data_IF_056223701948
#
_entry.id   IF_056223701948
#
_cell.length_a   1.000
_cell.length_b   1.000
_cell.length_c   1.000
_cell.angle_alpha   90.00
_cell.angle_beta   90.00
_cell.angle_gamma   90.00
#
_symmetry.space_group_name_H-M   'P 1'
#
loop_
_entity.id
_entity.type
_entity.pdbx_description
1 polymer ?
#
# COMPACT_ATOMS: atom_id res chain seq x y z
N UNK A 1 25.29 30.03 15.46
CA UNK A 1 24.83 30.48 13.60
C UNK A 1 24.03 31.96 13.65
N UNK A 2 23.74 32.28 12.56
CA UNK A 2 23.40 33.54 12.33
C UNK A 2 22.02 34.06 12.63
N UNK A 3 21.53 35.13 13.19
CA UNK A 3 19.90 35.09 13.47
C UNK A 3 19.01 35.26 11.97
N UNK A 4 19.45 35.38 10.99
CA UNK A 4 18.74 35.30 9.93
C UNK A 4 18.50 33.48 9.44
N UNK A 5 19.59 32.38 9.69
CA UNK A 5 19.66 31.13 9.93
C UNK A 5 19.39 30.25 10.74
N UNK A 6 19.19 31.14 11.98
CA UNK A 6 18.27 30.33 12.89
C UNK A 6 16.63 30.77 12.75
N UNK A 7 16.30 31.68 12.41
CA UNK A 7 15.33 32.12 11.59
C UNK A 7 14.81 31.21 10.74
N UNK A 8 15.49 31.06 9.82
CA UNK A 8 15.42 29.84 8.78
C UNK A 8 15.35 28.38 9.59
N UNK A 9 16.10 27.91 10.42
CA UNK A 9 16.21 26.73 10.92
C UNK A 9 15.00 26.30 12.14
N UNK A 10 14.35 27.64 12.58
CA UNK A 10 13.14 27.53 13.65
C UNK A 10 11.97 27.26 12.26
N UNK A 11 12.00 27.85 11.38
CA UNK A 11 11.03 27.74 10.13
C UNK A 11 10.76 26.32 9.56
N UNK A 12 12.30 25.93 9.38
CA UNK A 12 12.37 24.34 8.58
C UNK A 12 12.11 23.24 9.75
N UNK A 13 12.13 23.66 10.92
CA UNK A 13 11.16 22.70 12.05
C UNK A 13 9.66 22.98 12.34
N UNK A 14 9.25 24.38 12.27
CA UNK A 14 7.96 24.38 11.69
C UNK A 14 6.92 23.62 10.59
N UNK A 15 7.80 23.48 9.21
CA UNK A 15 7.46 22.78 8.38
C UNK A 15 7.56 21.62 8.57
N UNK A 16 8.61 20.53 8.76
CA UNK A 16 8.69 19.21 9.72
C UNK A 16 7.87 19.38 10.29
N UNK A 17 7.33 19.86 11.88
CA UNK A 17 6.22 19.49 12.41
C UNK A 17 4.80 19.55 12.20
N UNK A 18 4.57 20.70 11.23
CA UNK A 18 3.25 20.88 10.70
C UNK A 18 2.63 20.76 9.23
N UNK A 19 3.72 20.59 8.68
CA UNK A 19 3.43 19.74 7.04
C UNK A 19 3.82 18.37 6.79
N UNK A 20 5.20 18.11 6.87
CA UNK A 20 6.06 17.01 6.35
C UNK A 20 5.17 15.81 7.23
N UNK A 21 5.42 15.45 8.53
CA UNK A 21 5.06 14.90 9.68
C UNK A 21 3.24 14.39 9.24
N UNK A 22 2.47 15.27 9.08
CA UNK A 22 1.23 15.13 8.85
C UNK A 22 0.85 14.26 7.37
N UNK A 23 1.46 14.58 6.18
CA UNK A 23 1.90 14.54 4.84
C UNK A 23 2.46 13.04 4.91
N UNK A 24 2.79 12.53 5.37
CA UNK A 24 3.82 11.32 5.94
C UNK A 24 3.13 10.32 6.61
N UNK A 25 2.40 10.68 7.78
CA UNK A 25 1.66 10.01 8.60
C UNK A 25 0.48 9.07 7.88
N UNK A 26 0.00 9.89 6.75
CA UNK A 26 -1.35 9.78 5.74
C UNK A 26 -0.62 8.57 4.73
N UNK A 27 0.23 8.37 4.90
CA UNK A 27 1.11 7.21 4.02
C UNK A 27 1.13 5.95 4.47
N UNK A 28 0.88 5.85 6.24
CA UNK A 28 1.22 4.69 6.79
C UNK A 28 0.56 4.09 7.49
N UNK A 29 0.17 3.24 6.97
CA UNK A 29 -1.34 2.10 7.39
C UNK A 29 -0.44 1.47 8.72
N UNK A 30 -0.67 1.84 9.71
CA UNK A 30 -0.91 1.52 11.18
C UNK A 30 -1.95 1.70 12.16
N UNK A 31 -2.47 0.76 12.81
CA UNK A 31 -3.39 0.75 13.28
C UNK A 31 -3.33 1.58 14.40
N UNK A 32 -4.15 2.36 14.44
CA UNK A 32 -3.96 3.53 15.48
C UNK A 32 -3.66 4.59 15.20
N UNK A 33 -2.71 4.81 13.42
CA UNK A 33 -2.33 6.33 12.63
C UNK A 33 -3.18 7.41 12.84
N UNK A 34 -4.85 6.72 12.32
CA UNK A 34 -5.73 7.91 12.17
C UNK A 34 -6.16 8.52 13.45
N UNK A 35 -5.63 7.83 14.72
CA UNK A 35 -6.07 8.78 16.11
C UNK A 35 -4.62 9.56 15.81
N UNK A 36 -3.18 8.95 16.43
CA UNK A 36 -1.90 10.14 16.24
C UNK A 36 -2.31 10.94 15.06
N UNK A 37 -2.75 10.77 13.95
CA UNK A 37 -2.92 12.02 12.81
C UNK A 37 -4.04 13.21 13.30
N UNK A 38 -5.09 12.65 13.79
CA UNK A 38 -6.10 13.94 14.40
C UNK A 38 -5.78 14.35 15.43
N UNK A 39 -4.88 14.00 16.26
CA UNK A 39 -4.47 14.44 17.41
C UNK A 39 -3.40 15.24 17.37
N UNK A 40 -2.68 15.22 15.99
CA UNK A 40 -1.14 15.20 15.85
C UNK A 40 -1.14 16.90 16.37
N UNK A 41 -1.87 17.60 15.40
CA UNK A 41 -2.27 19.23 15.34
C UNK A 41 -1.56 20.06 17.17
N UNK A 42 -2.05 18.77 17.94
CA UNK A 42 -2.59 19.58 19.47
C UNK A 42 -1.16 19.31 19.92
N UNK A 43 -0.16 18.43 19.40
CA UNK A 43 1.41 18.18 20.05
C UNK A 43 1.97 18.98 19.24
N UNK A 44 2.19 19.24 17.90
CA UNK A 44 3.02 19.93 16.81
C UNK A 44 3.17 20.75 16.92
N UNK A 45 1.32 21.89 17.34
CA UNK A 45 1.73 23.34 17.24
C UNK A 45 2.16 24.06 18.46
N UNK A 46 1.71 23.75 19.74
CA UNK A 46 3.07 23.85 20.68
C UNK A 46 4.13 23.91 21.02
N UNK A 47 5.13 22.60 20.07
CA UNK A 47 6.27 22.91 19.66
C UNK A 47 6.61 23.58 18.59
N UNK A 48 5.98 23.28 17.86
CA UNK A 48 6.38 25.16 16.99
C UNK A 48 5.75 26.24 17.23
N UNK A 49 5.55 26.32 18.06
CA UNK A 49 5.71 28.04 18.49
C UNK A 49 6.66 28.29 19.98
N UNK A 50 7.42 27.18 20.21
CA UNK A 50 8.39 26.97 21.34
C UNK A 50 9.67 27.33 21.01
N UNK A 51 9.88 27.27 19.14
CA UNK A 51 11.36 27.62 18.67
C UNK A 51 11.43 28.92 18.44
N UNK A 52 10.12 29.41 18.27
CA UNK A 52 10.25 31.46 18.56
C UNK A 52 10.22 31.79 19.99
N UNK A 53 10.12 31.11 21.32
CA UNK A 53 10.64 31.53 22.43
C UNK A 53 12.04 31.54 22.63
N UNK A 54 12.15 33.12 23.52
CA UNK A 54 13.31 32.25 24.25
C UNK A 54 13.54 30.86 25.38
N UNK A 55 14.80 30.35 25.48
CA UNK A 55 14.88 28.97 25.62
C UNK A 55 14.53 29.31 27.36
N UNK A 56 14.23 28.05 27.76
CA UNK A 56 13.69 28.24 29.12
C UNK A 56 12.57 27.21 29.56
N UNK A 57 11.87 27.39 30.53
CA UNK A 57 11.17 26.19 31.22
C UNK A 57 10.17 26.17 30.32
N UNK A 58 9.17 27.46 29.99
CA UNK A 58 8.12 27.96 29.25
C UNK A 58 8.21 26.96 27.41
N UNK A 59 9.46 27.02 27.08
CA UNK A 59 9.75 26.82 25.86
C UNK A 59 9.72 25.19 25.90
N UNK A 60 10.39 24.77 26.88
CA UNK A 60 11.08 23.54 26.95
C UNK A 60 9.20 22.38 27.25
N UNK A 61 8.37 23.22 28.11
CA UNK A 61 7.30 22.52 28.21
C UNK A 61 6.20 22.13 27.18
N UNK A 62 6.07 23.76 26.61
CA UNK A 62 5.66 23.76 24.90
C UNK A 62 6.13 22.77 23.86
N UNK A 63 7.75 22.29 23.83
CA UNK A 63 7.92 21.48 23.38
C UNK A 63 7.86 20.06 23.60
N UNK A 64 7.77 19.43 25.15
CA UNK A 64 7.33 18.09 25.48
C UNK A 64 5.98 17.72 25.41
N UNK A 65 5.01 18.86 24.91
CA UNK A 65 3.85 18.33 24.03
C UNK A 65 3.86 17.22 22.98
N UNK A 66 5.11 17.57 22.49
CA UNK A 66 5.28 16.78 21.35
C UNK A 66 5.97 15.34 21.52
N UNK A 67 6.47 15.07 22.60
CA UNK A 67 6.77 13.64 23.42
C UNK A 67 5.68 12.36 23.32
N UNK A 68 4.53 12.55 23.84
CA UNK A 68 3.21 11.68 23.47
C UNK A 68 3.01 11.35 22.24
N UNK A 69 2.88 12.34 21.46
CA UNK A 69 2.37 11.78 19.53
C UNK A 69 3.75 11.01 19.31
N UNK A 70 5.06 11.54 19.36
CA UNK A 70 5.68 10.98 18.77
C UNK A 70 6.32 8.85 19.32
N UNK A 71 6.08 9.20 20.62
CA UNK A 71 6.22 8.19 21.33
C UNK A 71 5.21 7.04 21.09
N UNK A 72 3.67 7.49 20.63
CA UNK A 72 3.45 6.56 19.98
C UNK A 72 2.91 6.48 18.73
N UNK A 73 4.28 7.20 17.93
CA UNK A 73 4.15 6.48 16.30
C UNK A 73 5.53 5.11 16.74
N UNK A 74 6.24 5.44 17.88
CA UNK A 74 7.80 4.54 18.41
C UNK A 74 6.64 3.43 18.52
N UNK A 75 6.00 3.19 19.56
CA UNK A 75 5.54 2.30 20.37
C UNK A 75 4.42 1.52 19.25
N UNK A 76 4.22 2.03 18.14
CA UNK A 76 3.41 1.02 16.90
C UNK A 76 4.59 1.06 15.77
N UNK A 77 5.62 1.12 15.63
CA UNK A 77 6.67 0.60 15.13
C UNK A 77 6.62 -1.19 15.23
N UNK A 78 6.91 -1.54 16.17
CA UNK A 78 7.08 -3.10 16.05
C UNK A 78 5.77 -3.96 15.91
N UNK A 79 4.71 -3.13 15.34
CA UNK A 79 3.28 -4.09 15.44
C UNK A 79 3.02 -4.03 13.82
N UNK A 80 3.68 -3.15 13.09
CA UNK A 80 4.43 -3.24 11.68
C UNK A 80 5.32 -4.33 11.20
N UNK A 81 6.19 -4.29 12.25
CA UNK A 81 7.21 -5.97 11.66
C UNK A 81 6.13 -7.19 12.38
N UNK A 82 5.45 -6.83 13.29
CA UNK A 82 4.74 -7.99 13.64
C UNK A 82 3.81 -8.60 12.93
N UNK A 83 3.34 -7.66 12.25
CA UNK A 83 1.80 -8.10 11.47
C UNK A 83 2.29 -8.31 10.18
N UNK A 84 3.97 -7.84 9.68
CA UNK A 84 4.27 -8.63 8.04
C UNK A 84 4.99 -10.10 8.81
N UNK A 85 5.28 -10.18 9.92
CA UNK A 85 5.51 -11.73 10.03
C UNK A 85 4.87 -13.03 10.30
N UNK A 86 2.98 -12.93 10.57
CA UNK A 86 2.19 -13.31 10.81
C UNK A 86 2.26 -14.35 9.06
N UNK A 87 2.01 -15.38 9.16
CA UNK A 87 1.88 -15.96 7.37
C UNK A 87 0.14 -15.81 7.47
N UNK A 88 -0.48 -15.94 6.52
CA UNK A 88 -2.07 -15.83 6.28
C UNK A 88 -2.15 -17.48 6.55
N UNK A 89 -3.21 -17.63 7.36
CA UNK A 89 -3.96 -18.90 7.92
C UNK A 89 -3.79 -19.20 6.31
N UNK A 90 -3.81 -20.51 6.51
CA UNK A 90 -3.54 -21.54 5.18
C UNK A 90 -5.31 -21.98 5.05
N UNK A 91 -6.22 -21.26 4.10
CA UNK A 91 -7.44 -21.65 3.67
C UNK A 91 -7.37 -23.13 3.24
N UNK A 92 -8.22 -24.12 4.39
CA UNK A 92 -8.07 -25.62 4.65
C UNK A 92 -8.86 -25.96 3.75
N UNK A 93 -9.48 -25.47 2.24
CA UNK A 93 -10.33 -26.14 1.44
C UNK A 93 -9.73 -26.99 0.07
N UNK A 94 -8.75 -27.97 0.75
CA UNK A 94 -8.37 -29.08 -0.83
C UNK A 94 -8.39 -29.96 -0.07
N UNK A 95 -9.09 -30.88 0.93
CA UNK A 95 -9.43 -32.57 1.20
C UNK A 95 -10.71 -33.05 1.49
N UNK A 96 -11.38 -33.06 0.01
CA UNK A 96 -12.67 -34.05 0.60
C UNK A 96 -12.98 -34.49 -0.16
N UNK A 97 -12.25 -35.81 -0.46
CA UNK A 97 -11.80 -36.65 -1.09
C UNK A 97 -13.17 -37.23 -1.15
N UNK A 98 -14.30 -37.95 -1.71
CA UNK A 98 -15.40 -39.11 -1.52
C UNK A 98 -16.47 -39.21 -2.66
N UNK A 99 -16.34 -40.64 -3.27
CA UNK A 99 -16.96 -40.96 -4.40
C UNK A 99 -18.58 -41.36 -4.13
N UNK A 100 -18.60 -41.43 -5.46
CA UNK A 100 -20.39 -41.42 -5.58
C UNK A 100 -21.05 -42.68 -4.58
N UNK A 101 -22.68 -41.70 -3.94
CA UNK A 101 -23.57 -43.29 -4.73
C UNK A 101 -24.80 -42.73 -4.33
N UNK A 102 -26.04 -42.74 -4.97
CA UNK A 102 -27.46 -43.29 -4.89
C UNK A 102 -28.24 -41.76 -4.55
N UNK A 103 -29.51 -41.60 -5.27
CA UNK A 103 -30.59 -40.61 -4.82
C UNK A 103 -31.71 -41.62 -4.54
N UNK A 104 -33.21 -41.42 -4.23
CA UNK A 104 -33.56 -40.33 -3.98
C UNK A 104 -34.79 -40.03 -3.05
N UNK A 105 -35.14 -38.93 -2.39
CA UNK A 105 -36.74 -39.00 -1.75
C UNK A 105 -37.34 -37.55 -2.21
N UNK A 106 -38.61 -36.82 -1.85
CA UNK A 106 -39.44 -36.22 -2.61
C UNK A 106 -40.30 -35.86 -1.41
N UNK A 107 -41.63 -34.76 -1.61
CA UNK A 107 -42.53 -34.18 -1.75
C UNK A 107 -42.48 -33.53 -0.26
N UNK A 108 -43.37 -32.28 -0.19
CA UNK A 108 -44.26 -31.53 -0.42
C UNK A 108 -44.80 -30.40 0.19
N UNK A 109 -45.17 -29.02 0.08
CA UNK A 109 -46.65 -29.20 -1.39
C UNK A 109 -46.46 -27.20 -0.94
N UNK A 110 -47.56 -26.89 -1.98
CA UNK A 110 -48.61 -25.95 -1.47
C UNK A 110 -48.03 -24.39 -1.97
N UNK A 111 -49.18 -23.19 -2.93
CA UNK A 111 -48.16 -22.25 -3.34
C UNK A 111 -49.59 -21.17 -3.73
N UNK A 112 -50.71 -21.86 -5.07
CA UNK A 112 -52.08 -21.05 -5.39
C UNK A 112 -51.91 -19.37 -5.82
N UNK A 113 -52.83 -19.22 -6.99
CA UNK A 113 -53.45 -18.58 -7.23
C UNK A 113 -52.58 -17.96 -8.64
N UNK A 114 -52.89 -17.17 -9.80
CA UNK A 114 -54.35 -16.99 -10.35
C UNK A 114 -54.32 -16.07 -11.43
N UNK A 115 -54.96 -16.34 -12.77
CA UNK A 115 -54.88 -16.24 -14.34
C UNK A 115 -55.87 -14.59 -14.44
N UNK A 116 -56.02 -14.39 -15.49
CA UNK A 116 -55.66 -14.03 -16.40
C UNK A 116 -55.22 -13.74 -18.09
N UNK A 117 -54.79 -13.34 -18.98
CA UNK A 117 -55.55 -12.64 -20.59
C UNK A 117 -54.58 -11.59 -20.66
N UNK A 118 -55.01 -11.08 -21.74
CA UNK A 118 -53.89 -11.13 -22.95
C UNK A 118 -54.17 -9.71 -23.69
N UNK A 119 -53.08 -10.23 -24.95
CA UNK A 119 -53.01 -9.71 -26.24
C UNK A 119 -52.79 -7.94 -26.74
N UNK A 120 -51.54 -7.47 -27.61
CA UNK A 120 -51.62 -7.00 -28.36
C UNK A 120 -50.39 -6.70 -28.83
N UNK A 121 -49.74 -7.06 -30.55
CA UNK A 121 -48.41 -6.42 -31.00
C UNK A 121 -48.58 -5.06 -31.76
N UNK A 122 -48.14 -4.76 -33.13
CA UNK A 122 -47.66 -3.34 -33.00
C UNK A 122 -48.05 -2.78 -34.35
N UNK A 123 -48.03 -1.75 -34.54
CA UNK A 123 -48.09 -0.79 -35.83
C UNK A 123 -47.10 0.23 -36.26
N UNK A 124 -47.23 1.28 -37.38
CA UNK A 124 -45.95 1.86 -37.46
C UNK A 124 -46.60 3.33 -38.35
N UNK A 125 -45.66 3.86 -38.68
CA UNK A 125 -45.80 5.03 -39.73
C UNK A 125 -45.91 6.59 -39.35
N UNK A 126 -45.27 7.56 -39.54
CA UNK A 126 -45.68 7.79 -41.07
C UNK A 126 -44.35 9.08 -41.13
N UNK A 127 -44.18 9.84 -42.71
CA UNK A 127 -43.46 10.37 -43.24
C UNK A 127 -44.19 11.45 -43.47
N UNK A 128 -43.42 12.67 -44.25
CA UNK A 128 -42.34 13.05 -44.98
C UNK A 128 -42.28 14.91 -44.59
N UNK A 129 -41.02 15.27 -45.04
CA UNK A 129 -40.40 16.38 -45.72
C UNK A 129 -40.77 17.83 -45.35
N UNK A 130 -40.33 19.19 -46.25
CA UNK A 130 -39.01 18.83 -46.66
C UNK A 130 -37.85 20.14 -46.65
N UNK A 131 -36.62 20.08 -47.61
CA UNK A 131 -36.12 20.59 -47.62
C UNK A 131 -35.01 22.28 -47.22
N UNK A 132 -33.38 21.85 -46.98
CA UNK A 132 -32.63 23.06 -47.98
C UNK A 132 -31.45 22.62 -47.86
N UNK A 133 -30.70 22.72 -48.96
CA UNK A 133 -29.15 22.53 -48.89
C UNK A 133 -28.15 22.93 -48.17
N UNK A 134 -27.21 22.14 -48.04
CA UNK A 134 -25.92 22.28 -48.60
C UNK A 134 -24.62 21.29 -48.09
N UNK A 135 -24.38 20.77 -49.51
CA UNK A 135 -23.13 19.92 -49.75
C UNK A 135 -22.08 19.62 -49.21
N UNK A 136 -21.51 18.98 -49.25
CA UNK A 136 -20.58 18.14 -49.00
C UNK A 136 -19.38 17.73 -50.19
N UNK A 137 -18.17 16.77 -49.86
CA UNK A 137 -17.42 15.86 -49.57
C UNK A 137 -16.29 15.53 -48.65
N UNK A 138 -15.97 14.79 -48.46
CA UNK A 138 -14.43 13.71 -47.94
C UNK A 138 -15.00 12.36 -48.90
N UNK A 139 -14.13 11.32 -49.42
CA UNK A 139 -13.87 10.26 -48.53
C UNK A 139 -12.28 9.94 -48.70
N UNK A 140 -12.28 9.32 -48.22
CA UNK A 140 -11.20 7.55 -47.97
C UNK A 140 -9.60 7.46 -48.19
N UNK A 141 -8.88 6.57 -47.70
CA UNK A 141 -7.89 5.95 -48.27
C UNK A 141 -8.56 5.07 -49.35
N UNK A 142 -6.84 5.02 -50.30
CA UNK A 142 -6.31 3.50 -51.00
C UNK A 142 -5.26 3.53 -51.66
N UNK A 143 -4.47 2.54 -52.41
CA UNK A 143 -4.24 1.48 -51.96
C UNK A 143 -2.61 1.51 -52.51
N UNK A 144 -1.51 1.10 -52.29
CA UNK A 144 -0.57 0.32 -52.40
C UNK A 144 0.56 1.08 -53.76
N UNK A 145 1.64 0.20 -53.75
CA UNK A 145 2.71 -0.25 -54.81
C UNK A 145 3.02 1.03 -56.02
N UNK A 146 4.12 1.18 -55.86
CA UNK A 146 5.75 0.68 -56.61
C UNK A 146 6.78 1.48 -55.91
N UNK A 147 8.22 0.37 -56.31
CA UNK A 147 9.51 0.42 -56.21
C UNK A 147 9.57 -0.52 -57.55
N UNK A 148 11.10 -0.33 -58.55
CA UNK A 148 12.03 -0.61 -58.27
C UNK A 148 13.39 0.00 -58.24
N UNK A 149 14.22 -0.78 -57.88
CA UNK A 149 15.40 -0.84 -58.50
C UNK A 149 16.50 0.38 -58.00
N UNK A 150 18.08 0.37 -57.68
CA UNK A 150 19.05 -0.71 -57.49
C UNK A 150 19.88 -0.77 -56.70
N UNK A 151 20.82 -1.49 -56.11
CA UNK A 151 21.45 -2.77 -57.04
C UNK A 151 22.22 -3.86 -56.04
N UNK A 152 22.70 -4.99 -56.49
CA UNK A 152 23.18 -6.07 -56.53
C UNK A 152 24.79 -6.28 -55.32
N UNK A 153 24.65 -7.45 -54.51
CA UNK A 153 25.99 -7.99 -54.92
C UNK A 153 26.11 -9.46 -53.69
N UNK A 154 25.67 -10.31 -54.52
CA UNK A 154 25.64 -11.94 -53.95
C UNK A 154 27.16 -12.22 -52.97
N UNK A 155 26.99 -13.02 -51.81
CA UNK A 155 27.94 -14.11 -51.89
C UNK A 155 27.54 -15.37 -50.45
N UNK A 156 27.86 -16.30 -51.14
CA UNK A 156 27.53 -17.48 -50.72
C UNK A 156 28.11 -18.88 -51.58
N UNK A 157 27.65 -20.45 -50.81
CA UNK A 157 27.44 -20.62 -49.26
C UNK A 157 28.67 -21.70 -49.14
N UNK A 158 27.93 -22.73 -47.54
CA UNK A 158 28.29 -23.67 -47.37
C UNK A 158 27.69 -24.25 -46.07
N UNK A 159 27.30 -25.06 -45.96
CA UNK A 159 27.27 -26.64 -46.01
C UNK A 159 28.44 -27.15 -44.83
N UNK A 160 28.41 -28.17 -44.24
CA UNK A 160 27.57 -29.67 -43.97
C UNK A 160 27.69 -30.00 -43.07
N UNK A 161 26.23 -30.84 -42.18
CA UNK A 161 26.66 -32.42 -41.41
C UNK A 161 27.35 -32.32 -39.82
N UNK A 162 27.08 -33.04 -39.44
CA UNK A 162 26.48 -34.62 -39.24
C UNK A 162 25.98 -34.83 -37.45
N UNK A 163 25.29 -35.49 -36.95
CA UNK A 163 25.28 -36.86 -36.06
C UNK A 163 24.42 -36.37 -35.07
N UNK A 164 23.12 -37.49 -34.71
CA UNK A 164 22.48 -37.38 -33.35
C UNK A 164 22.93 -38.50 -32.91
N UNK A 165 22.40 -38.77 -31.46
CA UNK A 165 22.29 -40.16 -30.56
C UNK A 165 21.22 -40.21 -29.49
N UNK A 166 20.58 -41.09 -30.16
CA UNK A 166 19.48 -41.26 -28.82
C UNK A 166 19.22 -42.44 -28.06
N UNK A 167 19.37 -41.79 -26.99
CA UNK A 167 19.63 -43.53 -25.33
C UNK A 167 18.61 -43.23 -24.36
N UNK A 168 18.26 -43.76 -23.42
CA UNK A 168 17.54 -44.14 -22.51
C UNK A 168 17.35 -43.31 -21.04
N UNK A 169 16.48 -42.81 -19.96
CA UNK A 169 15.85 -42.56 -19.54
C UNK A 169 16.33 -43.82 -18.20
N UNK A 170 15.54 -43.60 -17.14
CA UNK A 170 14.71 -42.54 -16.24
C UNK A 170 15.77 -42.44 -15.32
N UNK A 171 15.66 -41.39 -14.17
CA UNK A 171 16.12 -40.71 -13.29
C UNK A 171 15.27 -39.41 -12.75
N UNK A 172 14.90 -39.67 -11.44
CA UNK A 172 13.88 -39.32 -10.44
C UNK A 172 14.68 -37.73 -9.73
N UNK A 173 14.60 -37.22 -10.81
CA UNK A 173 15.89 -35.26 -10.35
C UNK A 173 13.91 -34.41 -9.90
N UNK A 174 14.08 -34.76 -8.56
CA UNK A 174 12.91 -33.92 -8.24
C UNK A 174 12.86 -32.42 -8.50
N UNK A 175 11.52 -31.95 -9.17
CA UNK A 175 11.23 -30.96 -8.73
C UNK A 175 10.97 -30.47 -8.08
N UNK A 176 11.96 -30.23 -6.95
CA UNK A 176 11.99 -29.19 -6.15
C UNK A 176 11.15 -28.13 -6.43
N UNK A 177 9.93 -27.57 -6.65
CA UNK A 177 9.41 -25.84 -6.80
C UNK A 177 9.93 -25.58 -5.49
N UNK A 178 10.75 -24.72 -6.00
CA UNK A 178 11.75 -24.13 -4.77
C UNK A 178 10.72 -22.82 -3.98
N UNK A 179 10.34 -22.69 -3.26
CA UNK A 179 9.10 -21.89 -2.07
C UNK A 179 9.88 -20.70 -2.11
N UNK A 180 9.06 -19.72 -2.70
CA UNK A 180 9.59 -18.78 -3.09
C UNK A 180 9.50 -18.35 -1.66
N UNK A 181 10.68 -17.95 -1.22
CA UNK A 181 10.70 -17.30 0.65
C UNK A 181 10.27 -16.13 0.57
N UNK A 182 8.88 -15.71 1.45
CA UNK A 182 8.17 -14.77 1.28
C UNK A 182 8.88 -13.94 2.52
N UNK A 183 9.59 -13.21 2.89
CA UNK A 183 10.21 -12.41 3.78
C UNK A 183 11.19 -11.39 3.27
N UNK A 184 11.91 -11.54 2.95
CA UNK A 184 13.25 -10.72 2.73
C UNK A 184 13.65 -9.43 2.36
N UNK A 185 12.08 -9.48 1.26
CA UNK A 185 11.94 -7.67 0.78
C UNK A 185 11.16 -7.05 1.73
N UNK A 186 9.80 -8.01 2.36
CA UNK A 186 9.35 -7.12 3.19
C UNK A 186 9.77 -6.59 4.53
N UNK A 187 10.47 -7.56 5.24
CA UNK A 187 11.38 -6.73 5.99
C UNK A 187 12.23 -5.87 5.91
N UNK A 188 12.90 -5.91 5.08
CA UNK A 188 13.44 -4.57 5.07
C UNK A 188 13.29 -2.86 4.15
N UNK A 189 12.04 -2.97 3.87
CA UNK A 189 10.57 -1.51 3.52
C UNK A 189 10.11 -1.66 5.04
N UNK A 190 9.68 -2.48 6.05
CA UNK A 190 9.47 -2.78 6.90
C UNK A 190 10.49 -1.75 8.08
N UNK A 191 11.80 -2.46 7.78
CA UNK A 191 12.71 -1.31 8.84
C UNK A 191 12.73 0.17 8.04
N UNK A 192 13.10 0.66 7.28
CA UNK A 192 12.63 1.53 6.78
C UNK A 192 11.55 2.47 7.09
N UNK A 193 10.42 1.85 7.38
CA UNK A 193 8.92 2.76 7.98
C UNK A 193 9.26 2.63 9.53
N UNK A 194 9.84 1.27 9.95
CA UNK A 194 9.98 1.76 11.73
C UNK A 194 11.26 2.78 11.88
N UNK A 195 12.04 3.37 11.35
CA UNK A 195 13.11 3.90 11.17
C UNK A 195 12.33 5.24 11.24
N UNK A 196 11.60 5.45 9.79
CA UNK A 196 10.46 6.83 9.70
C UNK A 196 9.88 7.28 11.31
N UNK A 197 9.06 6.13 11.41
CA UNK A 197 7.79 6.26 12.79
C UNK A 197 9.21 6.32 13.89
N UNK A 198 10.35 6.25 14.10
CA UNK A 198 10.97 5.96 15.26
C UNK A 198 11.83 7.73 15.11
N UNK A 199 12.18 8.30 14.39
CA UNK A 199 12.71 9.15 14.13
C UNK A 199 12.19 10.73 14.76
N UNK A 200 10.94 10.82 14.75
CA UNK A 200 10.20 11.78 15.53
C UNK A 200 10.63 11.84 17.15
N UNK A 201 10.90 10.95 17.64
CA UNK A 201 11.18 10.82 19.20
C UNK A 201 12.74 11.33 19.39
N UNK A 202 13.10 11.26 18.32
CA UNK A 202 14.74 11.62 18.61
C UNK A 202 14.60 13.26 18.83
N UNK A 203 13.98 13.70 16.84
CA UNK A 203 13.64 14.92 17.49
C UNK A 203 13.19 15.47 18.36
N UNK A 204 11.86 15.06 18.96
CA UNK A 204 11.50 15.63 20.02
C UNK A 204 11.99 15.68 21.57
N UNK A 205 12.78 14.35 21.71
CA UNK A 205 13.95 14.62 22.61
C UNK A 205 14.67 15.99 22.31
N UNK A 206 15.76 15.85 21.11
CA UNK A 206 16.26 17.29 20.96
C UNK A 206 15.62 18.60 21.37
N UNK A 207 14.57 18.62 20.49
CA UNK A 207 13.68 19.73 21.35
C UNK A 207 13.43 20.29 22.58
N UNK A 208 13.00 19.25 23.07
CA UNK A 208 13.07 19.20 24.60
C UNK A 208 14.12 20.14 24.89
N UNK A 209 15.46 19.10 24.91
CA UNK A 209 16.51 19.63 25.61
C UNK A 209 17.06 20.92 24.92
N UNK A 210 17.11 21.63 23.49
CA UNK A 210 17.61 22.65 23.14
C UNK A 210 16.99 23.76 23.53
N UNK A 211 15.66 23.41 23.58
CA UNK A 211 14.53 24.72 24.67
C UNK A 211 14.89 24.79 25.74
N UNK A 212 15.12 23.65 27.05
CA UNK A 212 15.35 23.92 27.83
C UNK A 212 16.96 24.76 28.28
N UNK A 213 17.73 24.79 27.22
CA UNK A 213 19.22 25.33 26.82
C UNK A 213 20.06 23.65 27.61
N UNK A 214 19.56 23.08 27.68
CA UNK A 214 20.40 21.52 28.11
C UNK A 214 21.25 20.80 26.86
N UNK A 215 22.04 20.47 27.51
CA UNK A 215 22.93 19.97 26.98
C UNK A 215 23.05 18.13 26.41
N UNK A 216 21.70 17.73 25.94
CA UNK A 216 21.81 16.60 25.71
C UNK A 216 22.73 16.15 25.08
N UNK A 217 23.27 14.28 25.91
CA UNK A 217 25.20 13.72 25.79
C UNK A 217 26.06 14.89 25.46
N UNK A 218 26.06 15.80 25.94
CA UNK A 218 26.78 17.37 25.85
C UNK A 218 27.15 18.13 24.37
N UNK A 219 26.29 17.77 23.18
CA UNK A 219 26.27 18.09 22.11
C UNK A 219 25.49 19.93 22.11
N UNK A 220 25.86 20.70 21.70
CA UNK A 220 25.82 22.25 21.44
C UNK A 220 24.19 22.58 21.03
N UNK A 221 23.72 23.64 21.41
CA UNK A 221 22.26 23.64 20.71
C UNK A 221 21.72 24.01 19.68
N UNK A 222 22.69 24.40 19.49
CA UNK A 222 22.50 24.46 17.66
C UNK A 222 22.66 23.52 16.66
N UNK A 223 23.26 21.95 17.35
CA UNK A 223 23.44 20.95 17.05
C UNK A 223 22.11 20.00 17.25
N UNK A 224 21.92 20.13 18.57
CA UNK A 224 20.40 19.46 18.86
C UNK A 224 19.07 20.59 18.02
N UNK A 225 19.12 21.51 17.71
CA UNK A 225 18.08 22.01 17.09
C UNK A 225 18.23 21.94 15.73
N UNK A 226 19.55 21.81 15.05
CA UNK A 226 19.81 20.55 13.50
C UNK A 226 19.32 19.19 13.82
N UNK A 227 19.34 18.89 14.79
CA UNK A 227 19.22 17.36 15.22
C UNK A 227 17.08 17.25 14.69
N UNK A 228 16.85 18.46 15.40
CA UNK A 228 15.25 18.65 15.33
C UNK A 228 14.64 18.39 13.76
N UNK A 229 15.33 19.66 13.05
CA UNK A 229 15.39 19.38 11.43
C UNK A 229 15.92 17.99 10.78
N UNK A 230 17.05 17.52 10.90
CA UNK A 230 17.22 16.12 10.08
C UNK A 230 16.39 14.81 10.70
N UNK A 231 15.91 14.62 11.66
CA UNK A 231 15.03 13.46 11.99
C UNK A 231 13.99 14.12 11.67
N UNK A 232 13.17 14.85 11.13
CA UNK A 232 12.02 15.24 10.82
C UNK A 232 12.00 14.73 8.93
N UNK A 233 13.09 15.13 8.15
CA UNK A 233 13.77 15.39 6.83
C UNK A 233 14.47 14.04 6.73
N UNK A 234 15.40 13.89 6.72
CA UNK A 234 16.11 12.64 6.47
C UNK A 234 15.69 11.20 7.38
N UNK A 235 15.39 11.43 8.87
CA UNK A 235 15.00 10.47 9.74
C UNK A 235 13.57 9.98 8.89
N UNK A 236 12.85 10.94 9.02
CA UNK A 236 11.48 10.68 8.66
C UNK A 236 11.11 10.26 7.36
N UNK A 237 11.04 11.71 6.93
CA UNK A 237 10.44 11.90 5.10
C UNK A 237 11.37 10.78 4.01
N UNK A 238 12.69 11.21 4.45
CA UNK A 238 13.71 9.85 3.19
C UNK A 238 13.14 8.47 3.62
N UNK A 239 13.27 7.99 4.62
CA UNK A 239 13.33 6.66 5.22
C UNK A 239 11.47 6.19 4.78
N UNK A 240 10.65 7.13 4.97
CA UNK A 240 9.25 6.74 4.08
C UNK A 240 8.90 6.46 2.73
N UNK A 241 9.54 7.44 2.14
CA UNK A 241 9.99 7.69 0.95
C UNK A 241 10.72 6.34 0.40
N UNK A 242 11.85 6.05 1.00
CA UNK A 242 12.81 4.75 0.66
C UNK A 242 11.86 3.68 0.58
N UNK A 243 11.07 3.67 1.69
CA UNK A 243 10.26 2.21 1.99
C UNK A 243 8.99 2.21 0.98
N UNK A 244 8.75 3.27 -0.10
CA UNK A 244 7.75 3.62 -0.78
C UNK A 244 8.26 2.58 -2.21
N UNK A 245 9.26 2.84 -2.21
CA UNK A 245 9.90 3.29 -3.37
C UNK A 245 10.52 1.73 -3.38
N UNK A 246 10.87 1.51 -2.22
CA UNK A 246 10.81 -0.41 -1.91
C UNK A 246 9.73 -1.22 -2.56
N UNK A 247 9.04 -0.64 -2.12
CA UNK A 247 7.22 -1.32 -2.89
C UNK A 247 7.34 -1.72 -4.13
N UNK A 248 7.40 -0.17 -4.49
CA UNK A 248 7.35 -0.29 -6.18
C UNK A 248 8.67 -0.97 -7.28
N UNK A 249 9.80 -0.86 -6.65
CA UNK A 249 10.63 -1.63 -7.05
C UNK A 249 10.47 -3.25 -6.82
N UNK A 250 9.67 -4.10 -5.82
CA UNK A 250 9.43 -5.09 -5.12
C UNK A 250 10.06 -6.28 -5.61
N UNK A 251 11.01 -7.01 -4.67
CA UNK A 251 11.72 -8.30 -5.45
C UNK A 251 12.73 -7.97 -6.20
N UNK A 252 13.30 -6.66 -6.36
CA UNK A 252 14.39 -6.46 -6.55
C UNK A 252 15.81 -6.27 -5.14
N UNK A 253 16.65 -6.00 -5.75
CA UNK A 253 17.96 -5.91 -4.38
C UNK A 253 18.36 -4.35 -4.93
N UNK A 254 17.67 -3.86 -5.84
CA UNK A 254 18.08 -2.01 -5.72
C UNK A 254 17.08 -1.37 -5.01
N UNK A 255 15.61 -1.80 -5.00
CA UNK A 255 14.68 -1.30 -3.93
C UNK A 255 15.36 -1.61 -1.90
N UNK A 256 15.86 -3.23 -2.34
CA UNK A 256 16.05 -3.10 -0.80
C UNK A 256 17.09 -2.63 -0.36
N UNK A 257 18.27 -2.29 -1.31
CA UNK A 257 19.32 -1.46 -0.77
C UNK A 257 18.78 0.00 -0.50
N UNK A 258 17.88 0.37 -1.26
CA UNK A 258 17.41 1.96 -1.33
C UNK A 258 16.62 1.97 0.12
N UNK A 259 15.69 1.36 0.28
CA UNK A 259 15.30 1.18 1.93
C UNK A 259 16.48 1.06 3.41
N UNK A 260 17.34 -0.04 2.72
CA UNK A 260 18.35 0.25 4.15
C UNK A 260 19.43 1.28 4.07
N UNK A 261 19.75 1.97 3.39
CA UNK A 261 20.28 3.03 3.14
C UNK A 261 20.14 4.36 3.85
N UNK A 262 19.11 4.28 3.98
CA UNK A 262 18.91 5.46 5.49
C UNK A 262 18.28 5.18 6.66
N UNK A 263 18.36 3.97 6.89
CA UNK A 263 18.59 3.23 8.74
C UNK A 263 19.94 2.82 8.90
N UNK A 264 20.77 2.69 7.93
CA UNK A 264 22.27 1.82 8.05
C UNK A 264 22.89 3.38 8.03
N UNK A 265 23.07 3.94 7.18
CA UNK A 265 23.80 5.75 7.06
C UNK A 265 23.28 6.60 8.39
N UNK A 266 21.73 6.84 8.50
CA UNK A 266 21.58 7.31 10.39
C UNK A 266 22.65 6.71 11.33
N UNK A 267 22.63 4.88 11.22
CA UNK A 267 22.99 4.52 12.56
C UNK A 267 24.53 4.88 12.61
N UNK A 268 25.14 4.79 11.71
CA UNK A 268 26.96 4.99 11.11
C UNK A 268 26.89 6.94 11.10
N UNK A 269 26.48 7.87 10.85
CA UNK A 269 26.37 9.01 11.17
C UNK A 269 26.48 8.92 12.64
N UNK A 270 25.03 8.44 13.26
CA UNK A 270 24.97 8.89 15.09
C UNK A 270 26.83 7.91 15.60
N UNK A 271 26.86 6.84 15.30
CA UNK A 271 28.25 6.45 15.27
C UNK A 271 29.22 7.22 15.84
N UNK A 272 29.52 8.05 14.44
CA UNK A 272 30.20 9.41 14.45
C UNK A 272 30.37 10.36 15.05
N UNK A 273 29.23 10.45 15.76
CA UNK A 273 29.49 11.24 16.64
C UNK A 273 29.94 10.80 18.31
N UNK A 274 30.48 9.56 18.37
CA UNK A 274 31.21 9.58 19.14
C UNK A 274 32.48 8.43 18.86
N UNK A 275 33.25 8.92 17.93
CA UNK A 275 34.09 8.03 17.24
C UNK A 275 34.97 8.74 16.54
N UNK A 276 34.67 9.36 15.42
CA UNK A 276 35.19 10.49 14.65
C UNK A 276 34.68 10.66 12.95
N UNK A 277 34.44 12.00 12.80
CA UNK A 277 34.21 12.90 11.49
C UNK A 277 34.24 11.52 10.14
N UNK A 278 35.48 10.66 10.45
CA UNK A 278 35.68 9.54 8.77
C UNK A 278 34.39 8.91 8.88
N UNK A 279 33.49 8.55 9.90
CA UNK A 279 32.88 7.73 10.19
C UNK A 279 31.14 8.22 9.82
N UNK A 280 31.34 9.69 10.62
CA UNK A 280 30.42 10.11 9.88
C UNK A 280 30.63 10.70 7.93
N UNK A 281 31.18 10.98 7.83
CA UNK A 281 31.32 11.17 6.06
C UNK A 281 31.70 9.44 5.57
N UNK A 282 31.62 8.14 6.37
CA UNK A 282 31.34 6.99 5.70
C UNK A 282 29.48 7.14 5.87
N UNK A 283 29.02 7.30 6.58
CA UNK A 283 27.64 7.48 6.86
C UNK A 283 26.59 8.20 6.04
N UNK A 284 27.29 9.61 5.60
CA UNK A 284 27.43 10.45 4.77
C UNK A 284 27.14 9.96 3.57
N UNK A 285 27.88 9.20 3.37
CA UNK A 285 28.17 8.70 2.13
C UNK A 285 27.26 7.34 1.45
N UNK A 286 26.73 6.45 2.68
CA UNK A 286 25.80 5.53 2.84
C UNK A 286 24.51 6.09 2.38
N UNK A 287 24.50 7.23 3.27
CA UNK A 287 23.19 8.01 2.50
C UNK A 287 23.04 8.41 1.53
N UNK A 288 24.16 9.22 0.85
CA UNK A 288 24.16 9.91 -0.28
C UNK A 288 23.86 8.54 -1.50
N UNK A 289 24.71 7.42 -1.50
CA UNK A 289 24.28 6.35 -2.62
C UNK A 289 23.58 5.82 -2.48
N UNK A 290 22.14 5.66 -1.26
CA UNK A 290 20.95 5.36 -0.97
C UNK A 290 20.08 6.53 -1.59
N UNK A 291 20.18 7.89 -1.56
CA UNK A 291 19.47 8.69 -1.78
C UNK A 291 18.99 9.10 -3.19
N UNK A 292 20.60 8.82 -3.78
CA UNK A 292 20.65 8.57 -5.18
C UNK A 292 20.06 7.67 -5.59
N UNK A 293 20.14 6.25 -5.10
CA UNK A 293 19.10 5.17 -5.64
C UNK A 293 17.81 5.49 -5.81
N UNK A 294 17.21 5.93 -4.63
CA UNK A 294 16.16 6.49 -3.97
C UNK A 294 15.20 7.11 -5.39
N UNK A 295 16.10 8.43 -5.80
CA UNK A 295 16.04 9.30 -6.73
C UNK A 295 15.88 8.55 -7.75
N UNK A 296 16.80 8.22 -8.42
CA UNK A 296 16.93 7.22 -9.42
C UNK A 296 15.74 5.77 -9.78
N UNK A 297 15.49 5.53 -8.91
CA UNK A 297 13.88 4.22 -8.85
C UNK A 297 12.60 5.08 -8.81
N UNK A 298 12.52 6.45 -8.04
CA UNK A 298 11.84 7.32 -8.37
C UNK A 298 11.16 7.32 -9.60
N UNK A 299 12.28 8.02 -10.24
CA UNK A 299 12.45 8.56 -11.87
C UNK A 299 11.91 7.01 -12.71
N UNK A 300 12.86 6.17 -12.65
CA UNK A 300 12.67 5.26 -13.18
C UNK A 300 11.35 3.97 -13.13
N UNK A 301 10.94 3.98 -12.17
CA UNK A 301 9.81 3.12 -11.80
C UNK A 301 8.45 4.07 -11.42
N UNK A 302 8.63 4.85 -10.90
CA UNK A 302 7.24 5.43 -10.06
C UNK A 302 6.79 6.06 -11.53
N UNK A 303 5.96 5.18 -12.26
CA UNK A 303 4.86 5.72 -12.83
C UNK A 303 3.69 6.70 -12.09
N UNK A 304 3.66 8.02 -13.15
CA UNK A 304 2.88 9.25 -12.95
C UNK A 304 2.78 10.24 -13.97
N UNK A 305 1.57 10.80 -14.08
CA UNK A 305 1.45 11.45 -15.04
C UNK A 305 1.64 13.32 -14.72
N UNK A 306 1.07 14.28 -15.22
CA UNK A 306 1.25 15.23 -15.32
C UNK A 306 1.73 15.88 -13.77
N UNK A 307 1.14 16.88 -13.43
CA UNK A 307 1.50 17.94 -11.98
C UNK A 307 2.83 16.80 -11.00
N UNK A 308 1.73 15.34 -11.10
CA UNK A 308 2.12 14.48 -9.87
C UNK A 308 3.43 14.14 -10.15
N UNK A 309 3.82 14.00 -11.69
CA UNK A 309 5.09 13.44 -12.80
C UNK A 309 6.43 14.45 -12.56
N UNK A 310 5.52 15.78 -12.38
CA UNK A 310 6.75 17.29 -11.95
C UNK A 310 7.05 17.22 -10.53
N UNK A 311 5.84 16.84 -9.49
CA UNK A 311 6.61 16.92 -8.34
C UNK A 311 7.57 15.61 -7.93
N UNK A 312 7.39 14.62 -8.68
CA UNK A 312 8.28 13.52 -8.47
C UNK A 312 10.15 13.57 -9.12
N UNK A 313 9.86 14.28 -10.00
CA UNK A 313 10.99 15.08 -10.79
C UNK A 313 11.90 15.74 -9.59
N UNK A 314 11.11 16.75 -9.46
CA UNK A 314 11.68 17.53 -8.65
C UNK A 314 12.16 17.34 -7.43
N UNK A 315 11.31 15.40 -6.66
CA UNK A 315 11.43 15.59 -5.43
C UNK A 315 13.23 14.80 -5.95
N UNK A 316 12.91 13.78 -7.15
CA UNK A 316 14.19 13.39 -7.33
C UNK A 316 15.57 13.75 -7.84
N UNK A 317 15.43 15.12 -8.76
CA UNK A 317 16.51 15.59 -8.70
C UNK A 317 17.26 16.71 -7.55
N UNK A 318 16.28 16.95 -6.77
CA UNK A 318 16.60 17.94 -5.38
C UNK A 318 18.07 16.80 -4.62
N UNK A 319 17.76 15.72 -4.49
CA UNK A 319 18.64 14.56 -4.02
C UNK A 319 19.97 14.58 -4.53
N UNK A 320 20.00 14.59 -6.03
CA UNK A 320 21.38 14.70 -6.54
C UNK A 320 22.13 16.07 -6.40
N UNK A 321 21.37 17.51 -6.20
CA UNK A 321 22.16 18.72 -5.51
C UNK A 321 22.36 18.62 -4.44
N UNK A 322 21.27 18.20 -3.21
CA UNK A 322 21.54 18.20 -1.74
C UNK A 322 22.32 17.26 -1.26
N UNK A 323 22.70 15.75 -1.61
CA UNK A 323 23.67 14.80 -1.34
C UNK A 323 24.87 15.53 -1.62
N UNK A 324 25.20 15.92 -2.63
CA UNK A 324 26.26 16.84 -2.76
C UNK A 324 26.78 17.13 -2.50
N UNK A 325 25.95 18.39 -1.61
CA UNK A 325 26.59 19.38 -0.71
C UNK A 325 26.42 18.62 1.00
N UNK A 326 25.84 17.43 1.04
CA UNK A 326 26.17 16.47 2.05
C UNK A 326 27.34 16.09 2.04
N UNK A 327 27.95 15.73 1.05
CA UNK A 327 29.43 14.84 0.73
C UNK A 327 30.28 16.20 0.34
N UNK A 328 30.08 17.32 0.48
CA UNK A 328 30.65 18.90 0.52
C UNK A 328 31.45 18.73 2.21
N UNK A 329 30.32 18.96 2.88
CA UNK A 329 30.13 19.03 4.07
C UNK A 329 30.98 18.11 4.95
N UNK A 330 30.62 17.10 4.54
CA UNK A 330 31.33 15.76 5.34
C UNK A 330 32.65 15.37 5.30
N UNK A 331 32.89 15.61 3.96
CA UNK A 331 34.15 15.34 3.17
C UNK A 331 35.47 16.44 4.15
N UNK A 332 34.61 17.99 4.27
CA UNK A 332 34.87 19.30 4.68
C UNK A 332 35.50 19.39 6.15
N UNK A 333 34.71 18.60 6.94
CA UNK A 333 34.99 18.39 8.23
C UNK A 333 36.02 17.69 8.48
N UNK A 334 35.61 16.11 7.74
CA UNK A 334 36.45 15.29 8.25
C UNK A 334 37.85 14.96 7.59
N UNK A 335 38.46 16.59 6.63
CA UNK A 335 39.90 16.26 6.27
C UNK A 335 40.22 18.13 6.34
N UNK A 336 39.53 19.17 6.74
CA UNK A 336 39.64 20.44 7.11
C UNK A 336 39.55 20.94 6.38
N UNK A 337 38.87 20.49 5.07
CA UNK A 337 39.23 21.18 3.69
C UNK A 337 37.96 22.39 3.68
N UNK A 338 37.96 23.80 2.60
CA UNK A 338 37.29 24.53 3.10
C UNK A 338 36.05 24.20 2.41
N UNK A 339 34.51 23.83 2.87
CA UNK A 339 33.33 23.61 2.99
C UNK A 339 32.42 24.56 2.87
N UNK A 340 31.12 24.15 2.63
CA UNK A 340 30.17 25.71 2.69
C UNK A 340 29.83 25.65 4.54
N UNK A 341 29.51 26.90 4.65
CA UNK A 341 29.37 27.13 5.92
C UNK A 341 27.86 26.90 6.60
N UNK A 342 27.94 26.55 7.48
CA UNK A 342 26.74 25.88 8.18
C UNK A 342 25.09 26.64 8.37
N UNK A 343 25.55 27.68 7.85
CA UNK A 343 24.33 29.03 7.61
C UNK A 343 23.93 28.44 6.39
N UNK A 344 24.46 28.66 5.61
CA UNK A 344 24.75 28.01 4.33
C UNK A 344 24.02 26.62 3.44
N UNK A 345 24.71 26.27 4.59
CA UNK A 345 24.53 24.75 4.55
C UNK A 345 22.65 24.47 5.04
N UNK A 346 22.30 25.10 5.61
CA UNK A 346 21.09 25.26 6.00
C UNK A 346 20.30 25.87 5.27
N UNK A 347 20.70 26.73 4.53
CA UNK A 347 19.87 28.07 3.48
C UNK A 347 19.52 26.93 2.11
N UNK A 348 20.65 26.18 1.69
CA UNK A 348 20.76 25.36 0.38
C UNK A 348 19.99 23.83 0.66
N UNK A 349 20.78 23.18 1.51
CA UNK A 349 20.49 21.83 1.71
C UNK A 349 19.37 21.54 2.36
N UNK A 350 19.37 22.42 3.48
CA UNK A 350 18.00 22.24 4.40
C UNK A 350 16.81 22.62 3.36
N UNK A 351 17.35 23.55 3.16
CA UNK A 351 15.82 24.45 2.68
C UNK A 351 15.24 23.31 1.43
N UNK A 352 16.17 23.40 0.39
CA UNK A 352 15.91 22.74 -0.77
C UNK A 352 15.71 20.94 -0.28
N UNK A 353 16.24 20.34 0.90
CA UNK A 353 15.26 18.71 1.26
C UNK A 353 14.36 19.15 1.90
N UNK A 354 13.69 20.15 2.64
CA UNK A 354 12.62 20.74 2.94
C UNK A 354 11.34 20.96 2.29
N UNK A 355 12.05 21.78 0.94
CA UNK A 355 10.45 22.20 -0.07
C UNK A 355 10.70 20.86 -1.28
N UNK A 356 11.94 20.39 -2.08
CA UNK A 356 12.40 20.05 -3.15
C UNK A 356 12.15 18.79 -3.15
N UNK A 357 12.39 18.15 -2.20
CA UNK A 357 12.24 16.37 -2.19
C UNK A 357 11.69 16.45 -0.98
N UNK A 358 11.30 16.64 0.47
CA UNK A 358 10.42 15.87 0.99
C UNK A 358 9.00 16.60 0.51
N UNK A 359 8.93 17.84 0.60
CA UNK A 359 7.35 18.20 0.59
C UNK A 359 6.51 17.78 -0.82
N UNK A 360 7.40 18.24 -2.60
CA UNK A 360 6.98 17.73 -3.67
C UNK A 360 6.66 15.75 -3.28
N UNK A 361 7.69 15.03 -2.87
CA UNK A 361 7.57 13.94 -2.70
C UNK A 361 6.65 13.61 -2.13
N UNK A 362 6.10 13.64 -0.70
CA UNK A 362 5.19 13.27 -0.31
C UNK A 362 3.60 13.87 -0.32
N UNK A 363 3.97 14.55 -1.06
CA UNK A 363 2.21 15.07 -2.13
C UNK A 363 2.23 14.29 -2.86
N UNK A 364 2.94 14.02 -3.62
CA UNK A 364 3.21 13.45 -5.02
C UNK A 364 2.61 11.77 -4.87
N UNK A 365 3.15 10.99 -3.38
CA UNK A 365 3.02 9.90 -3.04
C UNK A 365 1.34 10.31 -2.44
N UNK A 366 1.32 11.08 -1.97
CA UNK A 366 -0.21 11.21 -1.12
C UNK A 366 -1.37 11.10 -2.39
N UNK A 367 -1.46 11.89 -3.64
CA UNK A 367 -1.67 11.67 -4.67
C UNK A 367 -2.00 10.43 -5.46
N UNK A 368 -1.09 10.16 -5.67
CA UNK A 368 -0.71 8.67 -6.11
C UNK A 368 -1.19 7.49 -5.19
N UNK A 369 -1.86 7.72 -3.83
CA UNK A 369 -2.36 6.41 -2.70
C UNK A 369 -3.69 6.80 -3.01
N UNK A 370 -4.31 8.26 -3.27
CA UNK A 370 -5.56 8.64 -3.36
C UNK A 370 -6.04 7.74 -4.39
N UNK A 371 -5.15 8.01 -5.79
CA UNK A 371 -5.51 7.78 -6.89
C UNK A 371 -5.86 5.80 -7.37
N UNK A 372 -5.24 5.78 -6.23
CA UNK A 372 -4.92 3.81 -6.36
C UNK A 372 -6.12 3.26 -5.37
N UNK A 373 -7.45 4.48 -4.75
CA UNK A 373 -8.12 3.81 -4.21
C UNK A 373 -7.81 3.57 -2.20
N UNK A 374 -6.56 3.13 -2.31
CA UNK A 374 -6.19 2.74 -0.81
C UNK A 374 -6.81 4.19 -0.02
N UNK A 375 -7.27 3.39 0.86
CA UNK A 375 -8.33 4.21 2.25
C UNK A 375 -7.31 4.96 2.60
N UNK A 376 -6.82 6.59 2.64
CA UNK A 376 -6.27 6.78 3.37
C UNK A 376 -7.35 7.01 4.68
N UNK A 377 -6.78 7.53 6.02
CA UNK A 377 -7.35 6.82 7.06
C UNK A 377 -8.26 7.73 7.41
N UNK A 378 -9.31 8.29 6.60
CA UNK A 378 -11.02 9.03 6.97
C UNK A 378 -11.95 8.45 7.35
N UNK A 379 -12.49 8.74 8.56
CA UNK A 379 -13.55 7.81 9.17
C UNK A 379 -14.82 7.10 8.24
N UNK A 380 -14.94 8.25 7.06
CA UNK A 380 -16.07 7.78 6.12
C UNK A 380 -15.97 6.59 5.25
N UNK A 381 -14.32 6.71 5.39
CA UNK A 381 -14.51 5.14 4.19
C UNK A 381 -14.53 3.84 4.16
N UNK A 382 -14.29 3.77 5.90
CA UNK A 382 -14.78 2.45 6.55
C UNK A 382 -16.55 1.91 6.50
N UNK A 383 -17.29 3.57 6.86
CA UNK A 383 -18.40 3.23 6.61
C UNK A 383 -19.14 3.35 5.34
N UNK A 384 -18.33 3.97 4.76
CA UNK A 384 -18.87 4.02 2.70
C UNK A 384 -18.36 2.48 2.65
N UNK A 385 -17.20 1.57 2.96
CA UNK A 385 -17.32 0.42 2.36
C UNK A 385 -18.39 -0.42 2.86
N UNK A 386 -18.13 -0.60 4.54
CA UNK A 386 -19.52 -1.58 4.80
C UNK A 386 -20.56 -1.45 4.49
N UNK A 387 -21.08 -0.38 4.01
CA UNK A 387 -22.20 -0.35 3.22
C UNK A 387 -22.67 -0.09 2.01
N UNK A 388 -22.01 -0.28 1.24
CA UNK A 388 -21.53 -0.89 -0.05
C UNK A 388 -21.67 -2.14 0.05
N UNK A 389 -20.81 -3.33 0.79
CA UNK A 389 -20.72 -4.41 1.12
C UNK A 389 -22.19 -4.78 1.08
N UNK A 390 -22.22 -4.44 2.52
CA UNK A 390 -23.97 -4.75 2.78
C UNK A 390 -24.87 -4.96 1.73
N UNK A 391 -24.79 -3.50 1.10
CA UNK A 391 -26.05 -3.81 -0.45
C UNK A 391 -25.78 -4.88 -1.44
N UNK A 392 -24.02 -4.68 -1.82
CA UNK A 392 -23.98 -5.79 -2.62
C UNK A 392 -24.19 -7.44 -2.40
N UNK A 393 -24.18 -7.80 -0.81
CA UNK A 393 -24.53 -8.95 -0.16
C UNK A 393 -26.02 -8.81 -0.31
N UNK A 394 -26.71 -8.18 -0.43
CA UNK A 394 -28.51 -8.11 0.15
C UNK A 394 -28.60 -8.35 -1.43
N UNK A 395 -28.30 -7.37 -2.81
CA UNK A 395 -28.42 -7.66 -3.82
C UNK A 395 -28.06 -9.46 -4.27
N UNK A 396 -26.84 -9.81 -3.95
CA UNK A 396 -26.59 -11.03 -4.37
C UNK A 396 -27.32 -12.36 -3.69
N UNK A 397 -28.31 -11.97 -2.15
CA UNK A 397 -28.98 -13.06 -2.07
C UNK A 397 -30.22 -12.48 -2.37
N UNK A 398 -30.44 -11.69 -2.83
CA UNK A 398 -31.85 -11.37 -3.71
C UNK A 398 -31.90 -12.12 -5.24
N UNK A 399 -30.91 -12.23 -5.86
CA UNK A 399 -30.44 -12.70 -7.32
C UNK A 399 -30.36 -14.68 -6.82
N UNK A 400 -29.42 -15.06 -5.96
CA UNK A 400 -29.56 -16.13 -5.49
C UNK A 400 -31.00 -16.49 -5.53
N UNK A 401 -31.61 -16.16 -4.61
CA UNK A 401 -33.35 -16.74 -4.50
C UNK A 401 -34.21 -16.49 -5.80
N UNK A 402 -33.64 -15.59 -6.14
CA UNK A 402 -34.80 -15.35 -7.73
C UNK A 402 -33.64 -16.62 -8.40
N UNK A 403 -33.26 -16.80 -8.58
CA UNK A 403 -32.42 -18.05 -9.58
C UNK A 403 -33.11 -18.84 -9.60
N UNK A 404 -32.87 -19.75 -8.32
CA UNK A 404 -33.47 -20.73 -7.08
C UNK A 404 -34.77 -20.56 -7.77
N UNK A 405 -35.75 -19.85 -7.53
CA UNK A 405 -37.02 -19.49 -8.01
C UNK A 405 -37.62 -20.01 -9.38
N UNK A 406 -36.84 -19.27 -10.24
CA UNK A 406 -36.82 -19.90 -11.45
C UNK A 406 -36.57 -21.30 -11.98
N UNK A 407 -35.51 -22.10 -11.30
CA UNK A 407 -35.19 -23.41 -11.77
C UNK A 407 -35.73 -24.25 -10.82
N UNK A 408 -36.62 -23.95 -9.97
CA UNK A 408 -37.70 -24.64 -9.02
C UNK A 408 -39.16 -24.65 -10.28
N UNK A 409 -39.40 -23.57 -10.64
CA UNK A 409 -40.36 -23.59 -11.57
C UNK A 409 -40.01 -24.48 -13.02
N UNK A 410 -39.39 -24.43 -13.28
CA UNK A 410 -38.64 -24.92 -15.02
C UNK A 410 -39.02 -26.66 -14.53
N UNK A 411 -38.36 -26.44 -13.24
CA UNK A 411 -38.35 -28.47 -12.94
C UNK A 411 -40.08 -28.79 -12.45
N UNK A 412 -40.75 -27.86 -12.13
CA UNK A 412 -41.94 -28.40 -12.58
C UNK A 412 -42.59 -28.79 -13.24
N UNK A 413 -42.89 -27.72 -14.45
CA UNK A 413 -43.30 -27.82 -15.53
C UNK A 413 -43.04 -28.59 -16.53
N UNK A 414 -41.56 -29.37 -16.58
CA UNK A 414 -40.91 -30.47 -17.44
C UNK A 414 -41.37 -31.78 -16.54
N UNK A 415 -41.94 -31.51 -15.77
CA UNK A 415 -42.70 -33.07 -14.96
C UNK A 415 -44.46 -33.19 -14.82
N UNK A 416 -44.70 -32.08 -15.15
CA UNK A 416 -46.19 -31.77 -15.31
C UNK A 416 -45.89 -32.98 -16.86
N UNK A 417 -45.43 -32.26 -17.88
CA UNK A 417 -45.01 -32.82 -19.50
C UNK A 417 -45.17 -33.90 -19.36
N UNK A 418 -44.30 -34.39 -18.68
CA UNK A 418 -44.21 -35.88 -18.66
C UNK A 418 -44.94 -36.68 -18.31
N UNK A 419 -45.82 -36.47 -17.26
CA UNK A 419 -47.10 -37.07 -16.17
C UNK A 419 -48.27 -37.25 -17.70
N UNK A 420 -47.93 -36.77 -18.46
CA UNK A 420 -50.23 -36.85 -19.21
C UNK A 420 -50.22 -38.21 -20.38
N UNK A 421 -48.64 -38.59 -20.60
CA UNK A 421 -48.46 -39.79 -21.32
C UNK A 421 -48.84 -41.16 -20.85
N UNK A 422 -48.83 -41.29 -20.33
CA UNK A 422 -49.36 -43.01 -19.45
C UNK A 422 -50.94 -43.29 -18.79
N UNK A 423 -51.77 -43.57 -18.85
CA UNK A 423 -53.15 -43.48 -18.65
C UNK A 423 -53.50 -44.68 -17.70
N UNK A 424 -54.96 -44.51 -17.08
CA UNK A 424 -55.83 -46.15 -17.00
C UNK A 424 -54.90 -46.98 -16.43
N UNK A 425 -55.24 -47.36 -15.53
CA UNK A 425 -56.62 -48.64 -15.30
C UNK A 425 -56.56 -49.10 -13.62
N UNK A 426 -57.88 -48.84 -13.29
CA UNK A 426 -58.81 -49.86 -12.08
C UNK A 426 -57.91 -50.31 -11.39
N UNK A 427 -58.27 -49.94 -9.60
CA UNK A 427 -59.02 -51.26 -8.48
C UNK A 427 -58.32 -52.11 -7.74
N UNK A 428 -58.60 -51.37 -6.65
CA UNK A 428 -59.32 -52.76 -5.56
C UNK A 428 -58.35 -53.63 -5.04
N UNK A 429 -58.28 -53.65 -3.38
CA UNK A 429 -58.02 -54.91 -2.50
C UNK A 429 -56.70 -54.52 -1.47
N UNK A 430 -56.52 -54.36 -0.41
CA UNK A 430 -57.75 -54.41 0.75
C UNK A 430 -56.71 -55.16 1.97
N UNK A 431 -57.11 -54.21 3.07
CA UNK A 431 -57.26 -55.05 4.56
C UNK A 431 -56.18 -56.22 4.84
N UNK A 432 -55.49 -55.25 6.35
CA UNK A 432 -55.56 -55.95 7.47
C UNK A 432 -54.41 -55.10 8.08
N UNK A 433 -54.74 -55.04 9.83
CA UNK A 433 -54.37 -55.82 11.01
C UNK A 433 -52.99 -55.36 11.21
N UNK A 434 -52.21 -54.68 12.53
CA UNK A 434 -52.94 -54.39 14.23
C UNK A 434 -51.96 -53.94 14.85
N UNK A 435 -52.76 -53.15 15.78
CA UNK A 435 -52.39 -53.05 17.46
C UNK A 435 -50.72 -52.70 17.97
N UNK A 436 -50.87 -51.65 18.72
CA UNK A 436 -50.15 -51.83 20.03
C UNK A 436 -48.39 -51.40 20.37
N UNK A 437 -47.71 -50.95 21.11
CA UNK A 437 -48.07 -50.35 22.12
C UNK A 437 -47.33 -49.38 23.39
N UNK A 438 -47.96 -48.82 24.25
CA UNK A 438 -47.28 -48.62 25.60
C UNK A 438 -45.82 -48.25 25.70
N UNK A 439 -45.10 -47.43 26.49
CA UNK A 439 -45.97 -46.74 27.86
C UNK A 439 -44.65 -45.58 28.18
N UNK A 440 -45.01 -44.94 29.65
CA UNK A 440 -44.29 -43.79 30.40
C UNK A 440 -42.95 -44.20 30.83
N UNK A 441 -42.81 -42.83 30.94
CA UNK A 441 -41.17 -42.34 31.81
C UNK A 441 -40.04 -41.45 31.71
N UNK A 442 -40.08 -40.60 32.21
CA UNK A 442 -40.07 -40.11 33.38
C UNK A 442 -38.67 -39.62 34.06
N UNK A 443 -38.54 -38.72 34.47
CA UNK A 443 -37.75 -37.78 35.43
C UNK A 443 -36.16 -38.17 35.45
N UNK A 444 -35.81 -36.77 35.92
CA UNK A 444 -34.46 -36.49 36.97
C UNK A 444 -33.05 -35.96 36.36
N UNK A 445 -32.68 -34.89 36.47
CA UNK A 445 -31.72 -34.00 37.35
C UNK A 445 -29.80 -34.50 37.61
N UNK A 446 -29.35 -33.43 36.93
CA UNK A 446 -28.74 -32.49 38.27
C UNK A 446 -26.79 -33.07 37.47
N UNK A 447 -26.29 -31.80 37.72
CA UNK A 447 -24.94 -31.30 38.00
C UNK A 447 -23.77 -31.57 36.60
N UNK A 448 -23.40 -31.07 36.29
CA UNK A 448 -21.83 -30.08 36.46
C UNK A 448 -20.44 -30.61 36.56
N UNK A 449 -19.40 -29.90 35.71
CA UNK A 449 -19.09 -28.41 35.82
C UNK A 449 -17.67 -28.27 35.03
N UNK A 450 -17.30 -27.44 35.44
CA UNK A 450 -15.76 -26.80 34.94
C UNK A 450 -15.74 -26.33 33.53
N UNK A 451 -15.43 -25.14 32.56
CA UNK A 451 -13.86 -24.56 33.53
C UNK A 451 -12.67 -25.21 32.83
N UNK A 452 -11.81 -24.49 32.35
CA UNK A 452 -10.20 -24.75 32.28
C UNK A 452 -9.98 -25.05 30.71
N UNK A 453 -9.33 -24.31 30.14
CA UNK A 453 -7.70 -23.41 30.04
C UNK A 453 -8.11 -22.47 29.67
#
# INVERSE_FOLDING_TARGET
MSTWSHGLLNLLICVGLLAVMPLGLRLVAVPGAARVHRLWFLAATPAAISVWLPRGWLAAVLAAAYLPATTALLVSAPRLVLAHRRPMPATSEASGDRDSHLRPGSDDHAGRHSDPGPDSDPGPDSDPGPDSDRDAPRPNRYRNDLDPGSDRHDLAPGRERDAGASQHGPDSAHSGASARQPGHGVTLRVVAVATALAAPTVAACALVAERAGYRLFGFELDVLALTVAHFHYAGFAAALIAGLVCEVDSGRPTGRLAAMSVPAGIAVVFAGFFTSEWVELAGAAVLTAGMWLVGWLTWRRVRASGAVRGLLLVSAATLVVTMLLALDWALGEATGLPHLPLSWMVATHGLANAVGFALCGLVAWQILAADRGIPTTTAQGLIAGQRIEAHQEMHAIQQAGATQQVETSQEADARADAGQVTGTTQTTGARQKTKASQETGALRRMKAGSEWH
#
